data_IF_682006412616
#
_entry.id   IF_682006412616
#
_cell.length_a   1.000
_cell.length_b   1.000
_cell.length_c   1.000
_cell.angle_alpha   90.00
_cell.angle_beta   90.00
_cell.angle_gamma   90.00
#
_symmetry.space_group_name_H-M   'P 1'
#
loop_
_entity.id
_entity.type
_entity.pdbx_description
1 polymer ?
#
# COMPACT_ATOMS: atom_id res chain seq x y z
N UNK A 1 -25.13 19.32 -10.62
CA UNK A 1 -23.55 19.16 -11.58
C UNK A 1 -23.58 20.39 -12.23
N UNK A 2 -22.28 21.18 -12.43
CA UNK A 2 -22.03 22.19 -13.19
C UNK A 2 -22.09 21.66 -14.58
N UNK A 3 -22.08 20.57 -15.25
CA UNK A 3 -21.77 20.48 -16.43
C UNK A 3 -20.41 20.60 -17.32
N UNK A 4 -19.41 20.76 -16.48
CA UNK A 4 -17.79 20.75 -17.11
C UNK A 4 -17.54 19.63 -17.13
N UNK A 5 -16.44 19.38 -17.86
CA UNK A 5 -15.38 17.87 -18.48
C UNK A 5 -14.36 17.63 -17.58
N UNK A 6 -14.10 18.81 -17.08
CA UNK A 6 -12.74 18.45 -16.23
C UNK A 6 -12.18 19.30 -15.40
N UNK A 7 -11.31 19.41 -14.69
CA UNK A 7 -11.16 20.00 -13.38
C UNK A 7 -10.52 21.68 -13.60
N UNK A 8 -10.03 21.64 -14.79
CA UNK A 8 -9.35 23.12 -15.35
C UNK A 8 -10.67 24.38 -15.83
N UNK A 9 -11.73 23.59 -16.17
CA UNK A 9 -12.62 23.89 -16.42
C UNK A 9 -13.29 24.54 -15.68
N UNK A 10 -13.86 23.55 -14.89
CA UNK A 10 -14.39 23.61 -13.45
C UNK A 10 -13.75 25.25 -12.44
N UNK A 11 -12.59 25.12 -12.37
CA UNK A 11 -11.67 25.89 -12.23
C UNK A 11 -11.71 27.41 -12.43
N UNK A 12 -11.80 27.56 -13.83
CA UNK A 12 -12.32 28.36 -14.88
C UNK A 12 -14.02 29.37 -14.45
N UNK A 13 -14.68 28.66 -14.13
CA UNK A 13 -16.20 29.47 -13.39
C UNK A 13 -15.99 30.13 -12.23
N UNK A 14 -15.71 31.77 -12.96
CA UNK A 14 -15.62 32.67 -11.95
C UNK A 14 -16.44 32.73 -10.55
N UNK A 15 -17.05 31.80 -10.25
CA UNK A 15 -18.35 31.84 -9.04
C UNK A 15 -18.48 30.62 -8.48
N UNK A 16 -17.22 29.83 -8.65
CA UNK A 16 -16.92 28.53 -7.97
C UNK A 16 -15.13 28.88 -7.13
N UNK A 17 -14.94 27.95 -5.72
CA UNK A 17 -13.99 27.36 -4.86
C UNK A 17 -13.25 26.40 -5.77
N UNK A 18 -12.34 26.93 -6.59
CA UNK A 18 -10.93 26.19 -7.22
C UNK A 18 -10.71 25.25 -6.14
N UNK A 19 -10.95 23.89 -6.98
CA UNK A 19 -10.15 22.45 -6.93
C UNK A 19 -8.88 22.57 -6.95
N UNK A 20 -8.02 22.02 -6.62
CA UNK A 20 -6.65 21.60 -6.35
C UNK A 20 -6.22 20.48 -7.11
N UNK A 21 -5.10 19.89 -7.68
CA UNK A 21 -4.58 19.06 -8.19
C UNK A 21 -4.04 18.04 -7.06
N UNK A 22 -4.48 17.14 -7.17
CA UNK A 22 -4.04 15.73 -6.02
C UNK A 22 -3.31 14.88 -6.61
N UNK A 23 -2.04 14.78 -6.22
CA UNK A 23 -0.67 14.25 -6.83
C UNK A 23 -0.38 13.42 -5.23
N UNK A 24 -1.16 11.76 -5.70
CA UNK A 24 -0.57 10.83 -4.86
C UNK A 24 0.36 10.28 -5.20
N UNK A 25 1.90 10.19 -3.93
CA UNK A 25 3.08 9.39 -4.69
C UNK A 25 3.11 8.49 -3.65
N UNK A 26 3.22 6.76 -4.50
CA UNK A 26 3.54 5.45 -4.23
C UNK A 26 5.06 5.67 -4.37
N UNK A 27 6.11 5.51 -3.02
CA UNK A 27 7.89 5.28 -3.48
C UNK A 27 7.84 3.71 -3.61
N UNK A 28 7.21 3.40 -2.99
CA UNK A 28 7.88 1.47 -3.30
C UNK A 28 6.47 1.18 -3.40
N UNK A 29 6.18 0.69 -4.58
CA UNK A 29 4.55 -0.37 -4.62
C UNK A 29 4.82 -1.39 -4.33
N UNK A 30 5.57 -2.07 -4.29
CA UNK A 30 6.28 -3.42 -4.27
C UNK A 30 5.54 -3.88 -2.35
N UNK A 31 6.06 -3.32 -1.67
CA UNK A 31 5.51 -3.41 -0.44
C UNK A 31 3.74 -3.55 -0.31
N UNK A 32 3.15 -2.17 -0.82
CA UNK A 32 1.91 -2.33 -0.82
C UNK A 32 1.61 -3.66 -1.46
N UNK A 33 1.93 -4.26 -2.79
CA UNK A 33 1.60 -5.77 -3.44
C UNK A 33 2.05 -7.10 -2.85
N UNK A 34 2.64 -6.57 -1.78
CA UNK A 34 3.52 -8.16 -0.79
C UNK A 34 2.40 -7.79 0.71
N UNK A 35 1.38 -7.15 0.65
CA UNK A 35 0.51 -7.40 1.44
C UNK A 35 -0.67 -7.31 1.18
N UNK A 36 -1.57 -6.83 0.55
CA UNK A 36 -2.67 -7.08 -0.15
C UNK A 36 -2.70 -7.37 -1.60
N UNK A 37 -2.09 -7.82 -2.42
CA UNK A 37 -1.81 -7.22 -3.98
C UNK A 37 -3.47 -7.06 -5.05
N UNK A 38 -4.39 -8.11 -4.33
CA UNK A 38 -5.78 -7.80 -5.24
C UNK A 38 -6.32 -6.36 -4.91
N UNK A 39 -6.59 -6.06 -3.61
CA UNK A 39 -7.37 -4.74 -2.66
C UNK A 39 -6.35 -3.72 -3.55
N UNK A 40 -5.66 -3.87 -3.51
CA UNK A 40 -4.16 -2.27 -3.60
C UNK A 40 -3.87 -2.14 -5.57
N UNK A 41 -4.43 -3.41 -6.28
CA UNK A 41 -4.16 -3.43 -7.77
C UNK A 41 -5.71 -2.91 -8.00
N UNK A 42 -7.15 -3.30 -7.65
CA UNK A 42 -8.08 -3.04 -7.60
C UNK A 42 -8.36 -1.20 -7.60
N UNK A 43 -7.90 -0.37 -6.21
CA UNK A 43 -7.67 0.75 -6.14
C UNK A 43 -6.87 1.72 -6.81
N UNK A 44 -5.73 1.37 -7.97
CA UNK A 44 -5.12 1.70 -8.56
C UNK A 44 -5.55 1.56 -9.68
N UNK A 45 -6.32 0.67 -10.60
CA UNK A 45 -6.67 0.90 -11.43
C UNK A 45 -8.23 1.90 -11.48
N UNK A 46 -8.99 1.85 -10.58
CA UNK A 46 -9.96 2.55 -10.32
C UNK A 46 -9.77 4.11 -10.12
N UNK A 47 -8.85 4.22 -9.89
CA UNK A 47 -7.86 6.08 -9.47
C UNK A 47 -7.25 6.16 -10.98
N UNK A 48 -6.85 5.35 -11.76
CA UNK A 48 -6.32 5.69 -12.86
C UNK A 48 -7.11 5.53 -13.86
N UNK A 49 -8.23 4.81 -13.83
CA UNK A 49 -9.49 5.31 -14.85
C UNK A 49 -10.02 6.36 -14.55
N UNK A 50 -9.93 7.18 -13.28
CA UNK A 50 -10.95 8.60 -12.63
C UNK A 50 -10.08 9.29 -12.89
N UNK A 51 -8.86 9.18 -13.34
CA UNK A 51 -7.68 10.58 -13.19
C UNK A 51 -7.89 11.50 -14.47
N UNK A 52 -8.51 11.41 -15.73
CA UNK A 52 -8.20 11.55 -16.61
C UNK A 52 -9.23 13.04 -16.61
N UNK A 53 -10.17 13.21 -16.03
CA UNK A 53 -11.39 14.52 -16.10
C UNK A 53 -11.01 15.07 -14.53
N UNK A 54 -10.53 14.51 -13.50
CA UNK A 54 -11.02 15.12 -12.21
C UNK A 54 -9.68 15.87 -11.46
N UNK A 55 -8.56 15.55 -12.19
CA UNK A 55 -7.34 16.57 -11.64
C UNK A 55 -6.74 15.51 -10.53
N UNK A 56 -6.73 14.32 -10.47
CA UNK A 56 -6.23 13.53 -9.91
C UNK A 56 -5.42 12.90 -10.17
N UNK A 57 -3.65 12.73 -10.34
CA UNK A 57 -2.62 11.83 -10.46
C UNK A 57 -2.33 10.71 -9.60
N UNK A 58 -1.48 10.10 -10.40
CA UNK A 58 -0.54 9.10 -9.38
C UNK A 58 0.73 9.10 -10.10
N UNK A 59 1.91 8.67 -8.90
CA UNK A 59 2.78 8.42 -9.01
C UNK A 59 3.76 7.37 -8.70
N UNK A 60 3.99 6.39 -9.34
CA UNK A 60 3.84 5.28 -8.66
C UNK A 60 5.50 5.09 -9.00
N UNK A 61 6.32 4.70 -7.35
CA UNK A 61 7.57 3.84 -8.14
C UNK A 61 7.59 2.69 -7.24
N UNK A 62 9.18 2.12 -7.67
CA UNK A 62 9.36 0.46 -7.29
C UNK A 62 10.50 0.22 -7.27
N UNK A 63 11.53 -0.23 -6.50
CA UNK A 63 12.71 -0.97 -7.06
C UNK A 63 12.59 -2.54 -7.50
N UNK A 64 11.63 -2.80 -7.02
CA UNK A 64 11.41 -4.43 -7.42
C UNK A 64 10.54 -4.72 -8.69
N UNK A 65 10.95 -4.18 -10.09
CA UNK A 65 10.66 -4.51 -11.37
C UNK A 65 10.36 -6.21 -11.55
N UNK A 66 9.49 -6.57 -11.02
CA UNK A 66 8.66 -8.14 -11.11
C UNK A 66 7.08 -7.54 -11.84
N UNK A 67 7.46 -9.16 -11.93
CA UNK A 67 5.20 -8.97 -13.34
C UNK A 67 4.26 -8.97 -11.69
N UNK A 68 5.21 -9.53 -10.78
CA UNK A 68 4.36 -9.51 -9.29
C UNK A 68 3.49 -7.89 -8.82
N UNK A 69 5.00 -7.17 -9.13
CA UNK A 69 4.63 -5.94 -8.67
C UNK A 69 4.01 -5.37 -9.68
N UNK A 70 4.41 -5.44 -10.86
CA UNK A 70 4.04 -4.66 -12.11
C UNK A 70 3.27 -5.10 -13.04
N UNK A 71 1.66 -5.62 -12.75
CA UNK A 71 1.36 -6.93 -13.07
C UNK A 71 0.22 -6.06 -14.51
N UNK A 72 -0.23 -7.21 -15.20
CA UNK A 72 -0.99 -6.69 -16.49
C UNK A 72 -1.56 -5.14 -16.28
N UNK A 73 -2.74 -5.28 -15.55
CA UNK A 73 -3.72 -4.43 -14.88
C UNK A 73 -3.08 -3.33 -14.94
N UNK A 74 -2.02 -2.98 -13.67
CA UNK A 74 -1.54 -1.90 -13.27
C UNK A 74 -0.50 -1.19 -14.78
N UNK A 75 -0.06 -2.03 -15.58
CA UNK A 75 0.62 -1.26 -17.17
C UNK A 75 -0.91 -1.00 -17.97
N UNK A 76 -1.83 -1.91 -18.10
CA UNK A 76 -2.96 -1.16 -19.12
C UNK A 76 -3.63 0.66 -18.18
N UNK A 77 -3.52 0.64 -17.22
CA UNK A 77 -3.96 1.60 -16.22
C UNK A 77 -2.61 2.91 -15.92
N UNK A 78 -1.39 2.83 -16.21
CA UNK A 78 -0.74 3.68 -16.09
C UNK A 78 0.32 3.22 -17.47
N UNK A 79 -0.25 4.15 -18.07
CA UNK A 79 0.45 4.03 -19.80
C UNK A 79 1.81 5.21 -20.12
N UNK A 80 2.15 6.09 -19.03
CA UNK A 80 3.39 6.40 -19.22
C UNK A 80 4.42 6.14 -18.17
N UNK A 81 5.95 5.60 -18.38
CA UNK A 81 6.53 5.32 -17.50
C UNK A 81 7.86 5.78 -17.77
N UNK A 82 8.68 5.38 -17.23
CA UNK A 82 9.69 6.01 -16.55
C UNK A 82 11.01 4.39 -16.03
N UNK A 83 11.39 4.58 -16.57
CA UNK A 83 12.46 3.30 -16.14
C UNK A 83 13.97 3.71 -16.08
N UNK A 84 14.43 3.64 -14.66
CA UNK A 84 16.12 4.00 -14.64
C UNK A 84 16.82 2.69 -14.92
N UNK A 85 18.30 3.02 -14.88
CA UNK A 85 19.14 1.36 -14.88
C UNK A 85 18.59 0.51 -14.04
N UNK A 86 18.22 -0.99 -14.62
CA UNK A 86 17.90 -2.12 -14.08
C UNK A 86 18.96 -3.31 -14.58
N UNK A 87 18.83 -4.10 -13.63
CA UNK A 87 19.64 -5.21 -13.65
C UNK A 87 19.91 -6.10 -14.96
N UNK A 88 18.32 -6.11 -15.41
CA UNK A 88 18.01 -7.11 -16.81
C UNK A 88 17.49 -6.85 -17.66
N UNK A 89 17.29 -7.47 -18.44
CA UNK A 89 16.44 -7.23 -19.53
C UNK A 89 14.84 -7.92 -19.49
N UNK A 90 14.93 -8.22 -18.64
CA UNK A 90 14.09 -9.03 -18.53
C UNK A 90 12.50 -7.65 -17.14
N UNK A 91 13.76 -6.88 -16.46
CA UNK A 91 13.44 -6.17 -15.52
C UNK A 91 13.19 -4.78 -16.67
N UNK A 92 13.74 -4.54 -17.67
CA UNK A 92 13.17 -3.70 -18.75
C UNK A 92 12.05 -3.80 -19.58
N UNK A 93 11.63 -4.89 -19.73
CA UNK A 93 10.43 -5.38 -20.49
C UNK A 93 9.33 -5.36 -19.27
N UNK A 94 9.56 -5.18 -18.03
CA UNK A 94 8.27 -5.58 -17.18
C UNK A 94 8.26 -3.97 -16.96
N UNK A 95 9.02 -3.08 -16.63
CA UNK A 95 8.78 -1.21 -16.33
C UNK A 95 8.12 -0.36 -18.31
N UNK A 96 8.95 -1.23 -19.03
CA UNK A 96 8.70 -0.02 -20.69
C UNK A 96 8.44 -1.24 -21.84
N UNK A 97 7.71 -2.20 -20.79
CA UNK A 97 7.45 -3.56 -22.53
C UNK A 97 8.53 -4.10 -23.70
N UNK A 98 9.38 -3.48 -23.22
CA UNK A 98 10.53 -3.53 -24.16
C UNK A 98 12.28 -3.69 -23.99
N UNK A 99 13.15 -3.89 -24.11
CA UNK A 99 14.50 -3.81 -23.74
C UNK A 99 15.38 -2.17 -23.69
N UNK A 100 16.34 -1.75 -23.00
CA UNK A 100 16.83 -0.76 -23.44
C UNK A 100 17.60 -0.28 -21.80
N UNK A 101 16.72 -0.82 -20.79
CA UNK A 101 16.88 0.02 -19.49
C UNK A 101 17.92 -0.30 -18.72
N UNK A 102 18.28 -2.04 -19.29
CA UNK A 102 19.25 -2.21 -18.85
C UNK A 102 20.61 -1.98 -18.92
N UNK A 103 20.75 -1.19 -20.13
CA UNK A 103 22.09 -0.57 -21.06
C UNK A 103 22.01 1.01 -20.39
N UNK A 104 21.41 1.52 -19.55
CA UNK A 104 21.79 2.41 -18.54
C UNK A 104 22.78 2.41 -17.87
N UNK A 105 23.01 3.84 -17.75
CA UNK A 105 24.33 3.67 -16.97
C UNK A 105 24.36 4.12 -15.58
N UNK A 106 22.94 4.62 -15.16
CA UNK A 106 22.49 4.75 -13.87
C UNK A 106 22.99 6.28 -13.55
N UNK A 107 22.63 6.65 -12.32
CA UNK A 107 23.12 8.16 -11.71
C UNK A 107 22.14 9.06 -12.70
N UNK A 108 20.86 8.45 -12.47
CA UNK A 108 19.62 9.08 -13.54
C UNK A 108 19.79 9.65 -15.01
N UNK A 109 20.62 8.34 -15.63
CA UNK A 109 20.37 7.69 -16.77
C UNK A 109 18.42 7.27 -16.94
N UNK A 110 17.65 7.37 -17.63
CA UNK A 110 16.54 6.73 -17.83
C UNK A 110 15.91 6.99 -19.38
N UNK A 111 14.91 5.79 -19.35
CA UNK A 111 14.35 5.94 -20.59
C UNK A 111 12.28 6.16 -20.20
N UNK A 112 12.15 6.95 -20.42
CA UNK A 112 11.23 8.23 -20.56
C UNK A 112 9.59 7.34 -21.82
N UNK A 113 9.13 6.82 -21.30
CA UNK A 113 8.11 5.73 -22.34
C UNK A 113 6.82 7.08 -22.26
N UNK A 114 6.34 7.64 -22.83
CA UNK A 114 5.41 8.46 -22.76
C UNK A 114 3.76 8.07 -23.39
N UNK A 115 2.76 8.53 -22.38
CA UNK A 115 1.37 7.63 -23.67
C UNK A 115 1.21 7.90 -24.82
N UNK A 116 0.44 6.76 -25.51
CA UNK A 116 0.60 6.99 -26.60
C UNK A 116 1.77 6.68 -28.04
N UNK A 117 3.02 7.07 -27.08
CA UNK A 117 4.47 6.68 -28.06
C UNK A 117 4.47 5.48 -28.19
N UNK A 118 5.35 4.83 -29.28
CA UNK A 118 5.19 4.01 -30.22
C UNK A 118 7.00 3.22 -29.17
N UNK A 119 7.67 3.97 -29.22
CA UNK A 119 9.33 3.87 -28.00
C UNK A 119 9.30 4.74 -27.42
N UNK A 120 10.41 4.43 -26.06
CA UNK A 120 10.60 5.38 -25.19
C UNK A 120 11.66 6.38 -25.85
N UNK A 121 11.92 7.33 -25.01
CA UNK A 121 12.73 8.55 -25.20
C UNK A 121 13.99 8.17 -24.20
N UNK A 122 15.03 8.36 -24.56
CA UNK A 122 16.29 8.54 -23.37
C UNK A 122 16.51 9.73 -22.76
N UNK A 123 16.59 10.15 -21.80
CA UNK A 123 16.67 11.55 -20.89
C UNK A 123 17.27 11.39 -19.51
N UNK A 124 17.89 12.18 -18.88
CA UNK A 124 18.75 12.53 -18.24
C UNK A 124 17.87 13.04 -17.14
N UNK A 125 17.83 12.36 -16.02
CA UNK A 125 17.14 13.09 -14.65
C UNK A 125 18.22 14.14 -13.93
N UNK A 126 17.68 14.81 -13.64
CA UNK A 126 18.30 16.00 -12.50
C UNK A 126 18.46 15.87 -11.55
N UNK A 127 20.02 15.99 -10.71
CA UNK A 127 20.55 15.81 -9.96
C UNK A 127 20.03 16.37 -8.85
N UNK A 128 19.45 16.83 -7.72
CA UNK A 128 18.93 17.47 -6.25
C UNK A 128 19.88 16.81 -5.59
N UNK A 129 20.65 17.29 -4.85
CA UNK A 129 21.55 17.44 -3.20
C UNK A 129 20.55 17.55 -2.45
N UNK A 130 20.89 16.48 -1.02
CA UNK A 130 19.76 16.12 0.22
C UNK A 130 20.00 17.64 0.81
N UNK A 131 21.25 18.63 0.63
CA UNK A 131 20.91 19.92 1.17
C UNK A 131 20.21 21.18 0.43
N UNK A 132 19.84 20.79 -0.86
CA UNK A 132 19.46 22.00 -2.15
C UNK A 132 17.63 20.99 -1.20
N UNK A 133 17.29 19.92 -1.20
CA UNK A 133 15.87 19.13 -1.22
C UNK A 133 15.12 19.96 0.58
N UNK A 134 16.38 19.89 1.63
CA UNK A 134 16.37 20.43 2.03
C UNK A 134 16.18 21.74 2.54
N UNK A 135 16.51 22.90 1.71
CA UNK A 135 16.60 24.15 1.89
C UNK A 135 15.17 24.63 1.01
N UNK A 136 14.47 23.76 -0.01
CA UNK A 136 13.43 24.04 -0.92
C UNK A 136 12.22 23.49 0.46
N UNK A 137 12.54 22.42 1.43
CA UNK A 137 11.27 21.89 2.39
C UNK A 137 11.05 23.44 3.53
N UNK A 138 12.16 24.17 4.21
CA UNK A 138 12.42 25.10 4.92
C UNK A 138 11.72 26.34 4.12
N UNK A 139 12.04 26.32 3.23
CA UNK A 139 11.33 27.83 2.37
C UNK A 139 10.06 27.41 2.18
N UNK A 140 9.32 26.21 2.14
CA UNK A 140 7.96 26.02 1.94
C UNK A 140 7.29 25.71 3.52
N UNK A 141 7.84 25.45 4.29
CA UNK A 141 7.87 25.42 6.17
C UNK A 141 7.58 26.96 6.30
N UNK A 142 8.59 27.84 6.16
CA UNK A 142 8.44 29.10 6.50
C UNK A 142 7.43 29.62 5.72
N UNK A 143 6.29 29.60 5.05
CA UNK A 143 5.27 30.03 3.76
C UNK A 143 4.09 29.79 4.44
N UNK A 144 3.68 28.83 5.38
CA UNK A 144 2.91 28.12 5.55
C UNK A 144 3.22 26.67 6.64
N UNK A 145 1.85 25.95 7.41
CA UNK A 145 1.24 25.24 7.90
C UNK A 145 0.96 23.63 7.01
N UNK A 146 1.11 22.81 7.29
CA UNK A 146 0.48 21.88 6.66
C UNK A 146 -1.08 21.81 7.08
N UNK A 147 -2.19 21.69 6.01
CA UNK A 147 -3.29 21.77 6.22
C UNK A 147 -3.75 20.19 6.07
N UNK A 148 -4.00 18.81 6.71
CA UNK A 148 -4.49 17.62 6.65
C UNK A 148 -5.45 17.69 6.64
N UNK A 149 -6.14 16.81 5.96
CA UNK A 149 -7.80 16.05 5.75
C UNK A 149 -7.53 15.36 6.91
N UNK A 150 -8.16 15.33 8.00
CA UNK A 150 -8.23 14.97 9.04
C UNK A 150 -8.92 13.63 9.16
N UNK A 151 -9.91 13.28 7.67
CA UNK A 151 -10.53 12.49 7.21
C UNK A 151 -9.44 11.37 6.62
N UNK A 152 -8.38 11.53 5.62
CA UNK A 152 -7.83 10.94 5.41
C UNK A 152 -6.46 10.43 6.40
N UNK A 153 -5.93 11.18 7.46
CA UNK A 153 -5.00 11.18 8.22
C UNK A 153 -5.80 9.76 9.19
N UNK A 154 -7.02 10.05 9.56
CA UNK A 154 -7.77 9.16 10.52
C UNK A 154 -7.95 8.13 9.78
N UNK A 155 -8.05 7.99 7.75
CA UNK A 155 -8.07 6.31 7.86
C UNK A 155 -7.07 6.10 7.13
N UNK A 156 -5.73 6.77 7.13
CA UNK A 156 -4.48 6.13 7.32
C UNK A 156 -4.28 5.36 8.93
N UNK A 157 -4.68 6.02 9.75
CA UNK A 157 -4.76 5.55 11.23
C UNK A 157 -5.50 4.38 11.46
N UNK A 158 -6.55 4.18 10.75
CA UNK A 158 -7.87 3.73 10.96
C UNK A 158 -7.86 2.76 9.84
N UNK A 159 -6.65 2.28 9.15
CA UNK A 159 -6.80 0.76 8.35
C UNK A 159 -6.95 -0.64 10.14
N UNK A 160 -6.77 0.07 10.36
CA UNK A 160 -7.34 -0.96 12.09
C UNK A 160 -8.48 -0.66 12.40
N UNK A 161 -9.78 0.22 12.15
CA UNK A 161 -11.05 0.40 12.73
C UNK A 161 -12.14 0.19 12.28
N UNK A 162 -12.57 0.32 10.43
CA UNK A 162 -13.80 -0.57 9.22
C UNK A 162 -13.02 -2.24 9.88
N UNK A 163 -12.00 -2.65 10.09
CA UNK A 163 -11.75 -4.12 9.88
C UNK A 163 -12.06 -4.62 11.62
N UNK A 164 -12.27 -3.76 12.52
CA UNK A 164 -12.14 -4.24 13.59
C UNK A 164 -13.26 -5.27 13.77
N UNK A 165 -14.67 -5.37 13.70
CA UNK A 165 -15.21 -6.20 13.05
C UNK A 165 -14.98 -7.40 12.51
N UNK A 166 -14.59 -7.47 11.53
CA UNK A 166 -14.40 -8.71 10.59
C UNK A 166 -12.79 -9.30 10.71
N UNK A 167 -11.94 -8.45 11.30
CA UNK A 167 -10.53 -8.92 12.26
C UNK A 167 -10.69 -9.42 13.65
N UNK A 168 -11.70 -8.48 14.60
CA UNK A 168 -12.28 -9.45 15.52
C UNK A 168 -12.84 -10.70 15.61
N UNK A 169 -13.43 -11.51 14.67
CA UNK A 169 -14.03 -12.48 13.94
C UNK A 169 -13.15 -13.34 13.41
N UNK A 170 -12.15 -13.22 12.86
CA UNK A 170 -11.00 -14.10 11.98
C UNK A 170 -9.99 -14.19 13.08
N UNK A 171 -9.74 -13.28 14.04
CA UNK A 171 -9.15 -13.64 15.48
C UNK A 171 -9.87 -14.46 16.23
N UNK A 172 -10.89 -14.47 16.66
CA UNK A 172 -11.70 -15.64 17.43
C UNK A 172 -11.95 -17.06 16.26
N UNK A 173 -12.03 -16.82 15.61
CA UNK A 173 -11.72 -18.32 14.22
C UNK A 173 -10.52 -18.58 14.64
N UNK A 174 -9.47 -17.77 14.62
CA UNK A 174 -7.34 -18.36 14.66
C UNK A 174 -7.39 -19.00 15.70
N UNK A 175 -8.03 -18.50 17.19
CA UNK A 175 -8.07 -18.50 18.55
C UNK A 175 -8.81 -20.08 18.88
N UNK A 176 -10.13 -20.20 18.11
CA UNK A 176 -10.50 -21.03 18.24
C UNK A 176 -9.90 -22.78 17.54
N UNK A 177 -9.27 -22.32 16.12
CA UNK A 177 -8.60 -23.19 15.53
C UNK A 177 -7.48 -23.49 16.49
N UNK A 178 -6.55 -22.90 16.53
CA UNK A 178 -5.14 -22.99 17.62
C UNK A 178 -5.65 -23.88 19.05
N UNK A 179 -6.14 -23.36 19.79
CA UNK A 179 -7.09 -24.36 21.00
C UNK A 179 -7.37 -25.68 20.90
N UNK A 180 -8.32 -25.57 19.51
CA UNK A 180 -8.85 -27.00 19.21
C UNK A 180 -7.39 -27.75 19.18
N UNK A 181 -6.58 -27.43 17.94
CA UNK A 181 -5.17 -28.25 17.73
C UNK A 181 -4.59 -28.35 18.61
N UNK A 182 -4.34 -27.76 19.60
CA UNK A 182 -3.15 -27.84 21.17
C UNK A 182 -1.93 -27.17 20.35
N UNK A 183 -1.83 -26.18 19.23
CA UNK A 183 -0.74 -25.70 19.01
C UNK A 183 -0.53 -24.63 18.23
N UNK A 184 -0.19 -23.48 18.01
CA UNK A 184 -0.09 -22.44 17.50
C UNK A 184 0.95 -22.01 16.47
N UNK A 185 0.67 -22.03 15.04
CA UNK A 185 1.33 -21.99 14.06
C UNK A 185 0.96 -21.42 13.21
N UNK A 186 1.90 -20.36 12.22
CA UNK A 186 1.60 -20.37 11.14
C UNK A 186 1.21 -20.96 9.84
N UNK A 187 2.03 -21.81 9.38
CA UNK A 187 1.12 -23.11 8.59
C UNK A 187 -0.22 -23.85 9.46
N UNK A 188 -0.72 -23.86 10.79
CA UNK A 188 -1.92 -24.11 11.23
C UNK A 188 -2.92 -23.18 10.69
N UNK A 189 -2.70 -22.32 10.53
CA UNK A 189 -3.55 -20.87 10.30
C UNK A 189 -3.65 -20.64 8.57
N UNK A 190 -2.79 -20.51 8.80
CA UNK A 190 -2.61 -20.75 6.62
C UNK A 190 -3.36 -21.75 5.81
N UNK A 191 -3.52 -23.07 6.56
CA UNK A 191 -4.41 -24.09 5.86
C UNK A 191 -6.00 -24.60 6.34
N UNK A 192 -6.23 -24.04 7.65
CA UNK A 192 -7.20 -23.97 8.08
C UNK A 192 -8.38 -22.40 7.76
N UNK A 193 -7.41 -21.66 7.64
CA UNK A 193 -8.30 -20.37 7.36
C UNK A 193 -8.13 -19.80 5.68
N UNK A 194 -7.28 -20.43 4.67
CA UNK A 194 -7.33 -20.13 3.30
C UNK A 194 -6.69 -18.33 3.71
N UNK A 195 -5.61 -18.30 4.18
CA UNK A 195 -5.12 -16.78 4.44
C UNK A 195 -3.58 -17.19 3.95
N UNK A 196 -2.96 -16.12 3.93
CA UNK A 196 -1.57 -15.99 3.47
C UNK A 196 -0.62 -15.99 4.61
N UNK A 197 0.87 -15.72 4.42
CA UNK A 197 1.62 -16.13 5.50
C UNK A 197 1.77 -14.86 6.33
N UNK A 198 1.50 -13.67 5.97
CA UNK A 198 1.84 -12.23 6.42
C UNK A 198 0.35 -12.82 7.70
N UNK A 199 -0.46 -12.75 6.78
CA UNK A 199 -2.15 -12.40 7.87
C UNK A 199 -2.14 -13.74 8.44
N UNK A 200 -1.66 -14.91 8.76
CA UNK A 200 -1.16 -15.59 9.44
C UNK A 200 -0.11 -15.45 10.90
N UNK A 201 0.85 -14.90 10.62
CA UNK A 201 1.71 -14.76 11.54
C UNK A 201 1.46 -13.85 11.77
N UNK A 202 0.66 -12.41 11.82
CA UNK A 202 -0.27 -11.70 12.46
C UNK A 202 -0.88 -11.86 13.15
N UNK A 203 -1.87 -12.82 12.78
CA UNK A 203 -2.90 -13.54 13.55
C UNK A 203 -2.45 -14.50 15.27
N UNK A 204 -0.64 -15.05 14.78
CA UNK A 204 -0.01 -15.80 15.65
C UNK A 204 0.03 -14.79 16.89
N UNK A 205 0.55 -13.67 16.04
CA UNK A 205 1.17 -12.77 17.59
C UNK A 205 0.44 -11.78 18.33
N UNK A 206 -1.52 -11.98 17.41
CA UNK A 206 -2.26 -11.18 18.20
C UNK A 206 -2.37 -12.40 19.16
N UNK A 207 -2.59 -13.51 18.89
CA UNK A 207 -3.47 -14.53 19.78
C UNK A 207 -2.01 -14.09 20.97
N UNK A 208 -0.62 -14.12 20.75
CA UNK A 208 0.21 -14.18 22.09
C UNK A 208 0.25 -13.42 22.71
N UNK A 209 -0.22 -11.66 22.13
CA UNK A 209 0.27 -10.64 22.91
C UNK A 209 -1.68 -10.50 23.61
N UNK A 210 -2.41 -11.67 23.74
CA UNK A 210 -3.65 -11.95 23.91
C UNK A 210 -3.66 -13.45 25.42
N UNK A 211 -2.61 -13.71 25.50
CA UNK A 211 -2.19 -14.56 26.26
C UNK A 211 -2.74 -16.27 25.76
N UNK A 212 -2.93 -16.72 24.76
CA UNK A 212 -3.49 -17.32 24.51
C UNK A 212 -2.69 -18.52 23.81
N UNK A 213 -1.89 -18.21 23.06
CA UNK A 213 -0.82 -18.78 22.83
C UNK A 213 0.91 -18.09 23.33
N UNK A 214 2.17 -19.35 24.00
CA UNK A 214 3.09 -19.04 24.75
C UNK A 214 3.78 -17.75 23.44
N UNK A 215 5.44 -17.59 23.93
CA UNK A 215 6.29 -16.83 23.31
C UNK A 215 6.42 -17.89 21.88
N UNK A 216 7.39 -16.72 20.52
CA UNK A 216 8.16 -17.39 19.84
C UNK A 216 9.00 -18.55 20.22
N UNK A 217 8.58 -19.71 19.79
CA UNK A 217 9.64 -21.09 20.10
C UNK A 217 10.64 -21.33 18.71
N UNK A 218 11.65 -20.30 18.33
CA UNK A 218 12.19 -20.50 16.59
C UNK A 218 11.26 -20.80 15.56
N UNK A 219 11.19 -21.59 14.98
CA UNK A 219 10.95 -22.90 14.23
C UNK A 219 9.40 -24.05 14.38
N UNK A 220 9.70 -23.78 16.16
CA UNK A 220 8.53 -24.40 16.79
C UNK A 220 7.50 -23.94 16.50
N UNK A 221 6.08 -24.97 16.72
CA UNK A 221 4.62 -24.84 17.22
C UNK A 221 4.45 -23.97 18.88
N UNK A 222 4.02 -22.29 19.00
CA UNK A 222 3.87 -22.02 20.08
C UNK A 222 2.75 -22.81 20.64
N UNK A 223 3.25 -23.38 22.27
CA UNK A 223 2.59 -23.84 23.05
C UNK A 223 0.88 -23.27 23.24
N UNK A 224 -0.40 -23.39 23.61
CA UNK A 224 -1.32 -23.14 23.74
C UNK A 224 -2.16 -23.12 25.31
N UNK A 225 -2.10 -21.57 25.83
CA UNK A 225 -1.92 -21.36 27.31
C UNK A 225 -3.19 -21.33 27.94
N UNK A 226 -4.79 -21.70 27.21
CA UNK A 226 -6.03 -21.20 27.30
C UNK A 226 -6.66 -22.66 26.81
N UNK A 227 -7.49 -23.16 27.63
CA UNK A 227 -8.33 -24.26 27.33
C UNK A 227 -9.81 -23.53 27.00
N UNK A 228 -10.92 -24.23 25.91
CA UNK A 228 -11.87 -23.96 25.02
C UNK A 228 -12.89 -23.26 25.82
N UNK A 229 -12.86 -23.30 26.87
CA UNK A 229 -14.01 -22.40 28.00
C UNK A 229 -13.35 -21.39 28.40
N UNK A 230 -12.27 -21.10 28.61
CA UNK A 230 -11.31 -19.92 29.01
C UNK A 230 -11.44 -18.93 28.12
N UNK A 231 -11.05 -19.54 26.66
CA UNK A 231 -11.28 -18.90 25.79
C UNK A 231 -12.57 -18.12 25.03
N UNK A 232 -13.78 -19.10 25.53
CA UNK A 232 -15.04 -18.43 24.90
C UNK A 232 -15.33 -17.40 25.93
N UNK A 233 -15.02 -17.33 27.44
CA UNK A 233 -14.92 -16.32 28.37
C UNK A 233 -14.38 -14.88 27.99
N UNK A 234 -13.25 -15.41 27.28
CA UNK A 234 -12.02 -13.84 26.96
C UNK A 234 -12.49 -13.29 25.47
N UNK A 235 -13.44 -13.91 25.07
CA UNK A 235 -14.25 -14.27 23.47
C UNK A 235 -15.57 -12.90 23.99
N UNK A 236 -15.66 -12.85 25.05
CA UNK A 236 -16.94 -12.28 25.51
C UNK A 236 -16.94 -10.93 26.07
N UNK A 237 -15.83 -10.77 26.81
CA UNK A 237 -15.63 -9.91 27.69
C UNK A 237 -14.64 -9.18 27.07
N UNK A 238 -15.37 -8.28 26.40
CA UNK A 238 -14.63 -7.15 25.38
C UNK A 238 -13.68 -6.29 26.50
N UNK A 239 -12.61 -5.98 26.19
CA UNK A 239 -12.15 -4.70 27.21
C UNK A 239 -13.16 -3.52 26.79
N UNK A 240 -13.42 -3.32 28.02
CA UNK A 240 -14.23 -1.77 28.35
C UNK A 240 -13.14 -0.66 27.72
N UNK A 241 -13.15 0.28 26.89
CA UNK A 241 -12.40 1.45 27.00
C UNK A 241 -11.37 1.97 27.88
N UNK A 242 -10.65 2.40 28.65
CA UNK A 242 -10.46 3.08 29.91
C UNK A 242 -11.70 4.52 29.37
N UNK A 243 -12.63 4.83 30.57
CA UNK A 243 -13.64 6.34 30.83
C UNK A 243 -12.52 7.09 30.97
N UNK A 244 -11.78 7.66 30.39
CA UNK A 244 -11.29 9.12 30.64
C UNK A 244 -11.71 9.84 31.93
N UNK A 245 -11.11 10.19 32.65
CA UNK A 245 -11.50 10.91 33.97
C UNK A 245 -12.40 12.41 33.03
#
# INVERSE_FOLDING_TARGET
ETGVRNIQAYNALGDVVPLPFIVIVIDELADLMMVAPADFEDVIVRLAQMTRATGIHLVVATQRPSVDVITGLIKANIPSRIAFAVSSQVDSRTIIDGPGAEKLLGRGDMLFLPMGAARPVRAQGSFIADGEIQALVDWWRGQGRPVFDQTLVTAGQTGTAGEGRADDARLADAARIVVRAGYGSVSLLQRKMRIGYVTAARLIDELEARGIVGPAQGSSPREVLVGLEALERLLREKPRAPQSP
#
